data_IF_300028836236
#
_entry.id   IF_300028836236
#
_cell.length_a   1.000
_cell.length_b   1.000
_cell.length_c   1.000
_cell.angle_alpha   90.00
_cell.angle_beta   90.00
_cell.angle_gamma   90.00
#
_symmetry.space_group_name_H-M   'P 1'
#
loop_
_entity.id
_entity.type
_entity.pdbx_description
1 polymer ?
#
# COMPACT_ATOMS: atom_id res chain seq x y z
N UNK A 1 23.36 -5.03 -14.90
CA UNK A 1 22.67 -5.50 -15.82
C UNK A 1 21.21 -5.00 -15.67
N UNK A 2 20.56 -4.83 -16.96
CA UNK A 2 18.77 -3.89 -16.65
C UNK A 2 18.45 -4.90 -17.52
N UNK A 3 17.10 -5.76 -17.35
CA UNK A 3 16.33 -6.98 -18.36
C UNK A 3 15.27 -5.98 -18.19
N UNK A 4 14.36 -5.91 -19.62
CA UNK A 4 12.97 -6.00 -19.91
C UNK A 4 12.59 -7.08 -19.66
N UNK A 5 11.44 -6.96 -19.28
CA UNK A 5 10.24 -8.20 -19.00
C UNK A 5 9.05 -8.56 -19.78
N UNK A 6 8.62 -7.13 -19.94
CA UNK A 6 7.49 -6.52 -20.80
C UNK A 6 6.51 -6.84 -19.64
N UNK A 7 5.33 -6.82 -20.59
CA UNK A 7 3.85 -7.32 -20.04
C UNK A 7 3.82 -8.66 -19.39
N UNK A 8 3.66 -9.06 -18.02
CA UNK A 8 3.24 -10.30 -17.07
C UNK A 8 2.09 -10.38 -16.37
N UNK A 9 1.73 -11.57 -17.27
CA UNK A 9 0.22 -12.07 -15.57
C UNK A 9 0.02 -12.04 -15.31
N UNK A 10 1.15 -13.31 -14.44
CA UNK A 10 1.39 -12.84 -12.86
C UNK A 10 2.27 -12.45 -12.51
N UNK A 11 1.90 -11.10 -11.66
CA UNK A 11 2.56 -10.58 -10.65
C UNK A 11 3.04 -11.38 -9.51
N UNK A 12 2.72 -11.96 -9.09
CA UNK A 12 3.01 -13.13 -8.00
C UNK A 12 4.02 -13.53 -8.39
N UNK A 13 4.25 -14.28 -9.69
CA UNK A 13 5.57 -15.29 -10.18
C UNK A 13 6.81 -14.10 -10.18
N UNK A 14 6.56 -13.30 -10.90
CA UNK A 14 7.32 -11.56 -10.97
C UNK A 14 8.24 -11.26 -9.57
N UNK A 15 7.31 -11.18 -8.57
CA UNK A 15 7.69 -10.64 -7.06
C UNK A 15 8.41 -12.05 -6.55
N UNK A 16 7.79 -13.29 -6.61
CA UNK A 16 8.42 -14.90 -6.04
C UNK A 16 9.76 -14.64 -6.43
N UNK A 17 10.52 -13.84 -7.78
CA UNK A 17 11.88 -13.98 -8.44
C UNK A 17 12.64 -12.57 -8.21
N UNK A 18 11.71 -11.82 -7.19
CA UNK A 18 12.20 -10.64 -6.47
C UNK A 18 12.82 -11.06 -4.87
N UNK A 19 13.95 -9.98 -5.20
CA UNK A 19 14.01 -9.19 -3.80
C UNK A 19 13.92 -8.24 -3.08
N UNK A 20 13.88 -7.54 -3.55
CA UNK A 20 13.30 -6.21 -3.17
C UNK A 20 12.23 -5.52 -4.24
N UNK A 21 11.62 -5.06 -4.57
CA UNK A 21 10.48 -4.27 -4.78
C UNK A 21 10.36 -2.64 -5.15
N UNK A 22 10.89 -1.78 -6.01
CA UNK A 22 11.35 -0.30 -5.62
C UNK A 22 10.37 0.33 -6.60
N UNK A 23 9.51 1.09 -6.24
CA UNK A 23 8.41 2.10 -6.92
C UNK A 23 8.89 3.47 -6.42
N UNK A 24 9.97 4.18 -6.99
CA UNK A 24 10.25 5.58 -7.18
C UNK A 24 9.28 6.77 -7.58
N UNK A 25 8.29 6.67 -7.27
CA UNK A 25 6.91 7.17 -7.58
C UNK A 25 7.03 8.95 -7.60
N UNK A 26 7.28 9.72 -8.67
CA UNK A 26 7.58 10.88 -8.57
C UNK A 26 5.99 11.80 -8.07
N UNK A 27 4.78 11.18 -8.49
CA UNK A 27 3.55 11.70 -8.64
C UNK A 27 2.69 11.17 -7.64
N UNK A 28 1.72 11.83 -7.00
CA UNK A 28 0.68 11.05 -6.35
C UNK A 28 -0.38 10.48 -6.72
N UNK A 29 -0.08 8.98 -5.86
CA UNK A 29 -1.18 8.11 -5.92
C UNK A 29 -1.89 7.48 -4.89
N UNK A 30 -2.79 6.99 -5.61
CA UNK A 30 -3.72 7.13 -4.39
C UNK A 30 -3.11 6.20 -3.54
N UNK A 31 -3.49 4.67 -3.58
CA UNK A 31 -2.67 3.70 -3.25
C UNK A 31 -2.16 2.68 -3.77
N UNK A 32 -0.78 2.84 -4.15
CA UNK A 32 -0.56 2.14 -5.52
C UNK A 32 -0.09 0.53 -4.93
N UNK A 33 -1.31 -0.14 -6.34
CA UNK A 33 -1.33 -1.73 -6.48
C UNK A 33 -0.63 -2.18 -6.16
N UNK A 34 0.47 -2.16 -6.44
CA UNK A 34 2.17 -2.70 -7.04
C UNK A 34 2.35 -3.12 -5.87
N UNK A 35 2.39 -2.00 -4.71
CA UNK A 35 3.03 -2.23 -3.22
C UNK A 35 2.39 -3.27 -2.33
N UNK A 36 0.78 -2.92 -2.71
CA UNK A 36 -0.01 -4.25 -1.85
C UNK A 36 0.73 -5.41 -1.80
N UNK A 37 0.90 -5.44 -3.27
CA UNK A 37 0.85 -7.07 -4.06
C UNK A 37 2.14 -7.09 -4.02
N UNK A 38 3.31 -6.50 -3.89
CA UNK A 38 4.68 -6.75 -3.05
C UNK A 38 4.54 -7.29 -1.85
N UNK A 39 3.78 -6.45 -0.92
CA UNK A 39 4.01 -6.59 0.38
C UNK A 39 3.28 -7.97 0.75
N UNK A 40 2.28 -8.64 -0.10
CA UNK A 40 1.52 -9.51 0.37
C UNK A 40 2.39 -10.93 -0.03
N UNK A 41 3.39 -10.79 -1.07
CA UNK A 41 3.95 -11.28 -1.32
C UNK A 41 5.33 -11.30 -0.26
N UNK A 42 5.65 -11.04 0.69
CA UNK A 42 6.51 -10.74 1.56
C UNK A 42 7.55 -9.96 1.36
N UNK A 43 7.90 -9.47 -0.24
CA UNK A 43 9.40 -8.60 -0.71
C UNK A 43 8.85 -6.52 0.16
N UNK A 44 10.30 -6.93 0.40
CA UNK A 44 10.49 -5.68 1.31
C UNK A 44 10.61 -4.37 -0.13
N UNK A 45 10.07 -3.40 0.85
CA UNK A 45 9.58 -2.36 -0.49
C UNK A 45 10.74 -1.11 -0.42
N UNK A 46 11.27 -0.47 -1.87
CA UNK A 46 11.74 0.89 -1.33
C UNK A 46 10.75 1.77 -2.10
N UNK A 47 10.06 2.87 -1.82
CA UNK A 47 9.82 3.63 -2.41
C UNK A 47 9.42 5.15 -1.91
N UNK A 48 9.62 6.44 -2.28
CA UNK A 48 9.18 7.62 -2.14
C UNK A 48 8.36 7.43 -1.28
N UNK A 49 8.75 8.67 -0.17
CA UNK A 49 7.88 9.55 0.39
C UNK A 49 6.67 10.33 0.47
N UNK A 50 5.94 9.64 -0.78
CA UNK A 50 4.47 10.47 -0.95
C UNK A 50 3.46 9.95 -0.49
N UNK A 51 2.08 10.80 -0.38
CA UNK A 51 0.86 10.22 0.10
C UNK A 51 1.03 9.22 -1.30
N UNK A 52 -0.30 8.08 -0.66
CA UNK A 52 -0.15 6.42 -0.95
C UNK A 52 0.83 5.64 -0.69
N UNK A 53 2.17 5.72 -1.28
CA UNK A 53 3.14 4.86 -0.76
C UNK A 53 3.32 5.46 0.42
N UNK A 54 3.08 6.14 1.44
CA UNK A 54 3.32 6.18 2.82
C UNK A 54 1.86 5.15 3.79
N UNK A 55 1.12 4.76 3.20
CA UNK A 55 -0.29 3.99 3.09
C UNK A 55 -0.29 2.83 3.50
N UNK A 56 1.23 2.12 2.97
CA UNK A 56 1.64 1.26 2.85
C UNK A 56 2.69 0.58 3.42
N UNK A 57 3.54 1.58 3.28
CA UNK A 57 4.96 1.80 3.23
C UNK A 57 5.61 2.66 4.85
N UNK A 58 5.82 1.67 5.58
CA UNK A 58 6.18 2.08 7.14
C UNK A 58 7.91 2.16 7.12
N UNK A 59 8.43 3.75 7.18
CA UNK A 59 10.12 3.44 7.05
C UNK A 59 10.40 2.67 8.21
N UNK A 60 11.81 1.78 7.58
CA UNK A 60 12.45 1.09 8.52
C UNK A 60 11.78 -0.36 8.88
N UNK A 61 10.60 -0.11 9.31
CA UNK A 61 9.26 -1.55 9.33
C UNK A 61 9.03 -2.31 8.45
N UNK A 62 8.30 -2.28 7.61
CA UNK A 62 8.25 -3.24 6.26
C UNK A 62 8.76 -2.61 5.31
N UNK A 63 9.46 -1.60 4.77
CA UNK A 63 10.48 -1.20 3.99
C UNK A 63 11.41 -0.16 4.03
N UNK A 64 11.35 0.82 2.65
CA UNK A 64 12.22 2.19 2.96
C UNK A 64 11.41 3.23 2.27
N UNK A 65 10.93 4.66 2.58
CA UNK A 65 10.74 5.70 2.55
C UNK A 65 12.09 6.59 1.96
N UNK A 66 12.32 7.03 0.89
CA UNK A 66 13.30 7.99 0.03
C UNK A 66 12.54 8.93 -0.29
N UNK A 67 13.47 10.44 -0.06
CA UNK A 67 12.73 12.10 -0.82
C UNK A 67 12.47 11.31 -2.29
N UNK A 68 11.69 12.14 -2.39
CA UNK A 68 11.45 11.77 -4.36
C UNK A 68 12.26 12.75 -4.73
N UNK A 69 12.92 12.08 -6.00
CA UNK A 69 13.84 13.18 -7.05
C UNK A 69 15.36 12.68 -6.71
N UNK A 70 15.50 11.95 -5.21
CA UNK A 70 16.61 11.48 -4.79
C UNK A 70 17.09 9.95 -5.16
N UNK A 71 17.64 9.75 -6.46
CA UNK A 71 18.04 8.48 -7.10
C UNK A 71 19.60 7.97 -6.07
N UNK A 72 20.38 8.92 -5.38
CA UNK A 72 20.97 8.48 -4.30
C UNK A 72 20.41 7.75 -3.18
N UNK A 73 19.67 8.40 -2.62
CA UNK A 73 18.91 7.79 -1.76
C UNK A 73 18.68 6.38 -1.82
N UNK A 74 17.62 6.25 -3.28
CA UNK A 74 16.65 4.98 -3.81
C UNK A 74 18.34 3.75 -3.88
N UNK A 75 19.32 4.37 -4.19
CA UNK A 75 20.44 3.21 -3.87
C UNK A 75 21.28 2.86 -3.17
N UNK A 76 21.08 4.06 -1.92
CA UNK A 76 21.36 3.73 -1.05
C UNK A 76 20.49 2.72 -0.33
N UNK A 77 19.46 2.96 -0.29
CA UNK A 77 18.29 1.86 0.43
C UNK A 77 18.02 0.66 -0.32
N UNK A 78 18.62 0.66 -1.09
CA UNK A 78 18.81 -0.93 -2.25
C UNK A 78 19.81 -1.85 -2.02
N UNK A 79 20.88 -0.99 -1.79
CA UNK A 79 22.16 -1.49 -1.62
C UNK A 79 22.22 -2.16 -0.04
N UNK A 80 21.78 -1.48 0.89
CA UNK A 80 21.36 -1.21 2.31
C UNK A 80 20.76 -3.20 2.33
N UNK A 81 19.37 -3.35 2.19
CA UNK A 81 18.67 -4.15 1.58
C UNK A 81 19.03 -5.52 1.08
N UNK A 82 19.83 -5.45 -0.25
CA UNK A 82 21.00 -6.30 -0.11
C UNK A 82 22.07 -6.48 0.44
N UNK A 83 22.83 -5.87 1.09
CA UNK A 83 23.89 -6.61 1.85
C UNK A 83 23.12 -7.14 3.20
N UNK A 84 21.80 -6.88 3.91
CA UNK A 84 20.70 -7.58 4.61
C UNK A 84 20.23 -8.26 4.46
N UNK A 85 20.16 -9.64 4.55
CA UNK A 85 19.32 -11.00 4.30
C UNK A 85 18.87 -10.85 5.61
N UNK A 86 18.86 -10.50 6.49
CA UNK A 86 17.65 -10.52 7.72
C UNK A 86 16.71 -9.46 7.97
N UNK A 87 16.99 -8.37 7.49
CA UNK A 87 16.70 -7.20 7.58
C UNK A 87 15.73 -7.08 5.88
N UNK A 88 15.80 -7.96 5.34
CA UNK A 88 15.13 -8.59 4.39
C UNK A 88 14.11 -9.31 4.51
N UNK A 89 14.24 -10.11 5.10
CA UNK A 89 12.94 -11.20 5.44
C UNK A 89 11.77 -10.41 6.88
N UNK A 90 13.01 -9.91 7.70
CA UNK A 90 12.01 -9.19 8.74
C UNK A 90 10.87 -8.21 7.90
N UNK A 91 11.51 -7.08 7.09
CA UNK A 91 10.83 -6.26 6.13
C UNK A 91 9.43 -6.96 5.68
N UNK A 92 9.67 -7.96 5.01
CA UNK A 92 9.18 -9.00 4.12
C UNK A 92 7.66 -9.13 5.00
N UNK A 93 8.12 -9.82 5.78
CA UNK A 93 7.22 -10.34 7.22
C UNK A 93 6.37 -9.78 7.85
N UNK A 94 6.89 -8.35 7.74
CA UNK A 94 6.06 -7.06 8.63
C UNK A 94 4.82 -6.75 7.78
N UNK A 95 5.50 -6.40 6.22
CA UNK A 95 4.57 -6.03 5.25
C UNK A 95 3.37 -6.70 4.59
N UNK A 96 3.70 -8.26 5.11
CA UNK A 96 2.69 -8.96 4.85
C UNK A 96 1.64 -9.39 5.85
N UNK A 97 1.81 -9.20 6.62
CA UNK A 97 1.16 -8.96 8.10
C UNK A 97 0.37 -7.61 7.78
N UNK A 98 0.92 -6.53 8.02
CA UNK A 98 0.44 -5.23 7.68
C UNK A 98 -0.78 -5.13 6.67
N UNK A 99 -0.44 -5.95 5.24
CA UNK A 99 -1.32 -5.90 4.63
C UNK A 99 -2.36 -6.54 4.42
N UNK A 100 -2.02 -8.21 5.06
CA UNK A 100 -3.61 -8.85 5.58
C UNK A 100 -4.49 -7.99 6.38
N UNK A 101 -3.65 -7.75 7.65
CA UNK A 101 -4.60 -6.71 8.53
C UNK A 101 -5.40 -5.77 7.82
N UNK A 102 -4.96 -4.90 6.99
CA UNK A 102 -5.44 -3.49 6.09
C UNK A 102 -6.19 -3.63 5.14
N UNK A 103 -5.23 -4.36 4.26
CA UNK A 103 -6.24 -4.41 2.74
C UNK A 103 -6.22 -5.81 2.00
N UNK A 104 -6.63 -6.72 3.33
CA UNK A 104 -8.09 -7.63 2.96
C UNK A 104 -8.62 -7.30 2.59
N UNK A 105 -9.17 -8.35 1.28
CA UNK A 105 -10.58 -8.45 0.57
C UNK A 105 -11.83 -7.99 1.57
N UNK A 106 -11.74 -9.39 2.89
CA UNK A 106 -12.67 -8.94 3.81
C UNK A 106 -12.57 -7.50 4.60
N UNK A 107 -11.72 -6.79 4.58
CA UNK A 107 -11.83 -5.94 5.42
C UNK A 107 -12.00 -4.56 5.30
N UNK A 108 -11.36 -4.78 3.79
CA UNK A 108 -11.95 -3.71 2.33
C UNK A 108 -13.63 -3.80 2.39
N UNK A 109 -14.35 -5.00 2.34
CA UNK A 109 -16.08 -4.86 1.86
C UNK A 109 -16.18 -4.54 3.48
N UNK A 110 -16.04 -4.63 4.58
CA UNK A 110 -16.37 -4.62 5.81
C UNK A 110 -16.19 -2.90 5.90
N UNK A 111 -14.96 -2.35 5.68
CA UNK A 111 -14.92 -0.57 5.67
C UNK A 111 -16.03 -0.40 4.67
N UNK A 112 -15.79 -0.95 3.80
CA UNK A 112 -16.98 -0.21 2.63
C UNK A 112 -18.70 -0.34 2.93
N UNK A 113 -18.93 -1.51 3.49
CA UNK A 113 -20.45 -1.67 4.11
C UNK A 113 -20.81 -0.70 5.48
N UNK A 114 -19.95 -0.72 5.83
CA UNK A 114 -19.50 0.63 7.43
C UNK A 114 -20.17 2.33 6.45
N UNK A 115 -19.01 2.31 5.77
CA UNK A 115 -19.63 3.84 4.77
C UNK A 115 -20.96 3.75 4.45
N UNK A 116 -21.64 2.68 3.84
CA UNK A 116 -23.09 2.75 3.31
C UNK A 116 -23.88 2.69 4.21
N UNK A 117 -23.85 1.99 5.64
CA UNK A 117 -24.72 2.13 6.14
C UNK A 117 -24.73 3.69 7.06
N UNK A 118 -23.43 4.28 7.28
CA UNK A 118 -23.33 5.81 8.24
C UNK A 118 -24.10 6.51 6.61
N UNK A 119 -24.12 6.61 5.86
CA UNK A 119 -24.83 7.36 4.11
C UNK A 119 -25.93 6.81 4.98
N UNK A 120 -26.87 6.09 4.73
CA UNK A 120 -28.15 5.28 4.84
C UNK A 120 -28.46 6.16 5.95
N UNK A 121 -28.08 5.90 7.34
CA UNK A 121 -28.60 6.48 8.43
C UNK A 121 -28.63 7.97 8.29
N UNK A 122 -28.01 8.48 7.77
CA UNK A 122 -27.58 10.41 8.11
C UNK A 122 -29.00 10.76 6.68
N UNK A 123 -29.14 9.95 5.95
CA UNK A 123 -30.44 10.24 5.24
C UNK A 123 -31.98 10.08 5.32
N UNK A 124 -31.67 9.05 6.32
CA UNK A 124 -33.14 8.60 6.97
C UNK A 124 -33.12 9.67 8.22
N UNK A 125 -31.87 10.07 8.90
CA UNK A 125 -32.18 11.26 9.88
C UNK A 125 -32.54 12.54 8.94
N UNK A 126 -32.11 12.91 7.97
CA UNK A 126 -32.52 13.83 7.08
C UNK A 126 -33.96 13.86 6.74
N UNK A 127 -34.64 13.13 5.89
CA UNK A 127 -36.39 12.29 5.91
C UNK A 127 -36.96 12.67 6.73
N UNK A 128 -36.43 12.64 8.05
CA UNK A 128 -37.52 12.07 9.37
C UNK A 128 -37.06 14.12 9.86
N UNK A 129 -36.41 14.50 9.69
CA UNK A 129 -36.30 16.06 10.13
C UNK A 129 -37.21 16.96 9.27
N UNK A 130 -36.76 16.54 8.28
CA UNK A 130 -37.83 17.33 6.82
C UNK A 130 -39.35 17.40 7.12
N UNK A 131 -39.95 16.24 7.59
CA UNK A 131 -41.41 15.47 8.01
C UNK A 131 -41.42 16.52 9.16
N UNK A 132 -41.07 16.70 10.23
CA UNK A 132 -41.39 16.75 11.53
C UNK A 132 -41.50 18.36 11.52
N UNK A 133 -40.73 19.25 10.34
CA UNK A 133 -40.46 20.53 10.33
C UNK A 133 -41.80 21.23 9.64
N UNK A 134 -42.52 20.04 8.45
CA UNK A 134 -43.76 19.92 7.57
C UNK A 134 -44.93 20.12 8.41
N UNK A 135 -45.29 19.42 10.02
CA UNK A 135 -46.10 19.42 10.31
C UNK A 135 -46.18 20.06 11.79
N UNK A 136 -45.50 21.49 11.90
CA UNK A 136 -45.23 21.92 12.97
C UNK A 136 -45.81 23.72 12.27
#
# INVERSE_FOLDING_TARGET
MIEWWGYQESMPDVFAQSHIVCLPSKYRECVPKVLIEAASCGRPIVTTDMPGCREIVQHGENGMLVPPDDSRAVADAIIRLLEDAELRAKMGDQGRALVQEEFSVERVVEKTVEVYRDVLRKKERRSAGIVANATA
#
